data_IF_553332945739
#
_entry.id   IF_553332945739
#
_cell.length_a   1.000
_cell.length_b   1.000
_cell.length_c   1.000
_cell.angle_alpha   90.00
_cell.angle_beta   90.00
_cell.angle_gamma   90.00
#
_symmetry.space_group_name_H-M   'P 1'
#
loop_
_entity.id
_entity.type
_entity.pdbx_description
1 polymer ?
#
# COMPACT_ATOMS: atom_id res chain seq x y z
N UNK A 1 6.38 13.47 -3.71
CA UNK A 1 4.93 14.22 -4.08
C UNK A 1 5.64 14.32 -5.52
N UNK A 2 4.20 13.80 -6.84
CA UNK A 2 4.41 14.05 -8.24
C UNK A 2 3.38 15.00 -8.08
N UNK A 3 3.91 16.16 -9.04
CA UNK A 3 3.06 17.32 -9.99
C UNK A 3 2.45 16.82 -11.15
N UNK A 4 1.84 16.99 -11.82
CA UNK A 4 1.72 17.24 -13.31
C UNK A 4 1.68 18.91 -13.96
N UNK A 5 1.48 18.54 -15.24
CA UNK A 5 1.88 20.36 -15.86
C UNK A 5 -0.12 20.70 -15.70
N UNK A 6 -0.71 20.12 -15.32
CA UNK A 6 -2.53 20.30 -15.12
C UNK A 6 -2.34 20.51 -13.83
N UNK A 7 -1.41 20.27 -13.18
CA UNK A 7 -2.13 20.46 -11.29
C UNK A 7 -2.44 19.34 -10.56
N UNK A 8 -3.04 18.40 -11.19
CA UNK A 8 -2.96 17.05 -10.25
C UNK A 8 -1.62 16.59 -9.69
N UNK A 9 -2.11 16.40 -8.68
CA UNK A 9 -0.87 15.89 -7.54
C UNK A 9 -1.54 14.07 -6.66
N UNK A 10 0.09 13.39 -6.53
CA UNK A 10 -0.44 12.53 -5.71
C UNK A 10 1.02 11.85 -5.36
N UNK A 11 1.20 11.14 -4.67
CA UNK A 11 2.57 10.30 -4.02
C UNK A 11 2.29 8.93 -4.70
N UNK A 12 3.60 8.64 -4.94
CA UNK A 12 4.23 7.23 -4.77
C UNK A 12 5.19 7.30 -3.32
N UNK A 13 4.51 6.07 -2.55
CA UNK A 13 5.25 5.80 -0.92
C UNK A 13 5.93 4.42 -1.48
N UNK A 14 7.01 4.28 -0.67
CA UNK A 14 8.05 3.01 -0.36
C UNK A 14 6.99 2.60 0.76
N UNK A 15 6.92 1.00 0.57
CA UNK A 15 5.91 0.61 1.80
C UNK A 15 6.41 0.15 2.97
N UNK A 16 7.91 -0.21 3.18
CA UNK A 16 8.61 -0.55 4.24
C UNK A 16 8.39 0.20 5.33
N UNK A 17 8.55 1.15 5.53
CA UNK A 17 8.20 2.50 6.34
C UNK A 17 7.02 2.82 6.66
N UNK A 18 6.03 2.76 6.29
CA UNK A 18 4.99 3.15 6.51
C UNK A 18 3.23 2.45 5.76
N UNK A 19 2.09 2.53 5.81
CA UNK A 19 0.97 1.61 5.49
C UNK A 19 0.27 2.90 5.19
N UNK A 20 -0.87 2.22 4.16
CA UNK A 20 -2.20 3.58 3.46
C UNK A 20 -2.50 4.41 4.38
N UNK A 21 -2.65 4.47 5.49
CA UNK A 21 -3.42 4.66 6.99
C UNK A 21 -2.20 6.30 6.98
N UNK A 22 -0.99 5.93 6.97
CA UNK A 22 -0.14 6.90 7.40
C UNK A 22 0.08 8.07 6.21
N UNK A 23 -0.04 7.64 4.82
CA UNK A 23 0.17 8.13 3.87
C UNK A 23 -0.79 8.82 3.89
N UNK A 24 -2.35 8.28 3.64
CA UNK A 24 -3.17 8.86 3.42
C UNK A 24 -3.71 10.88 4.55
N UNK A 25 -3.22 10.03 5.61
CA UNK A 25 -3.15 10.96 6.75
C UNK A 25 -2.23 12.62 6.25
N UNK A 26 -1.35 11.85 5.67
CA UNK A 26 -0.06 12.70 5.37
C UNK A 26 -0.54 13.68 4.08
N UNK A 27 -1.68 13.19 3.08
CA UNK A 27 -2.22 14.10 1.49
C UNK A 27 -2.86 14.67 2.51
N UNK A 28 -4.01 14.14 3.66
CA UNK A 28 -5.31 15.03 3.86
C UNK A 28 -4.46 16.44 4.61
N UNK A 29 -3.83 15.86 5.64
CA UNK A 29 -2.98 17.05 6.05
C UNK A 29 -2.17 18.16 5.39
N UNK A 30 -1.47 17.63 4.37
CA UNK A 30 -0.84 18.65 3.79
C UNK A 30 -1.61 19.13 2.34
N UNK A 31 -2.97 18.23 2.79
CA UNK A 31 -4.25 19.02 1.60
C UNK A 31 -4.93 20.34 2.75
N UNK A 32 -5.21 20.25 3.86
CA UNK A 32 -5.55 20.84 4.65
C UNK A 32 -4.80 22.08 5.16
N UNK A 33 -4.07 21.51 4.96
CA UNK A 33 -2.76 22.97 5.18
C UNK A 33 -2.32 23.75 3.91
N UNK A 34 -2.25 23.17 3.22
CA UNK A 34 -1.93 23.98 1.47
C UNK A 34 -3.13 25.22 1.53
N UNK A 35 -4.28 24.41 1.73
CA UNK A 35 -6.13 25.27 1.70
C UNK A 35 -5.76 26.50 2.90
N UNK A 36 -5.43 26.24 4.24
CA UNK A 36 -5.23 27.05 5.21
C UNK A 36 -4.40 28.29 5.93
N UNK A 37 -3.17 27.68 5.20
CA UNK A 37 -2.10 28.40 5.81
C UNK A 37 -1.22 28.31 4.25
N UNK A 38 -1.59 28.60 3.21
CA UNK A 38 -1.13 28.85 1.75
C UNK A 38 -0.05 29.52 2.03
N UNK A 39 1.55 29.28 1.65
CA UNK A 39 2.49 30.41 1.72
C UNK A 39 2.52 31.04 0.49
N UNK A 40 1.88 30.36 -0.60
CA UNK A 40 1.62 30.99 -2.11
C UNK A 40 0.24 32.02 -2.02
N UNK A 41 -0.16 32.49 -2.83
CA UNK A 41 -1.65 33.01 -3.78
C UNK A 41 -1.30 32.64 -5.06
N UNK A 42 -2.33 31.51 -5.55
CA UNK A 42 -2.71 31.28 -7.26
C UNK A 42 -2.57 33.20 -7.96
N UNK A 43 -2.76 33.96 -7.90
CA UNK A 43 -3.06 35.23 -8.17
C UNK A 43 -1.26 35.86 -7.55
N UNK A 44 -0.72 35.47 -6.78
CA UNK A 44 0.47 36.09 -6.48
C UNK A 44 1.36 36.14 -7.79
N UNK A 45 2.08 37.55 -7.59
CA UNK A 45 3.28 37.85 -8.42
C UNK A 45 4.72 37.57 -8.20
N UNK A 46 4.86 36.87 -9.12
CA UNK A 46 6.49 35.86 -8.69
C UNK A 46 7.44 37.00 -9.26
N UNK A 47 8.68 37.07 -8.98
CA UNK A 47 9.53 37.64 -9.54
C UNK A 47 10.14 36.74 -10.36
N UNK A 48 10.22 37.11 -11.96
CA UNK A 48 10.67 35.92 -12.77
C UNK A 48 12.17 36.56 -12.84
N UNK A 49 13.07 37.15 -12.48
CA UNK A 49 14.25 37.42 -12.44
C UNK A 49 15.32 36.97 -11.08
N UNK A 50 14.22 36.40 -10.22
CA UNK A 50 15.19 35.82 -8.91
C UNK A 50 16.39 34.71 -9.69
N UNK A 51 17.50 34.97 -9.11
CA UNK A 51 18.01 33.85 -9.91
C UNK A 51 18.35 32.70 -8.95
N UNK A 52 17.95 31.60 -10.10
CA UNK A 52 17.54 30.21 -9.35
C UNK A 52 18.77 29.61 -9.08
N UNK A 53 19.48 30.12 -9.35
CA UNK A 53 20.98 29.04 -9.51
C UNK A 53 21.83 29.23 -8.19
N UNK A 54 21.11 30.50 -6.98
CA UNK A 54 21.26 30.63 -5.91
C UNK A 54 20.32 29.45 -4.80
N UNK A 55 19.45 29.25 -5.18
CA UNK A 55 18.41 28.30 -4.86
C UNK A 55 18.40 27.12 -4.87
N UNK A 56 18.74 26.57 -6.15
CA UNK A 56 18.67 25.19 -6.70
C UNK A 56 19.88 24.71 -7.64
N UNK A 57 20.14 23.87 -6.89
CA UNK A 57 21.76 23.03 -7.65
C UNK A 57 21.55 21.84 -7.96
N UNK A 58 21.39 22.01 -9.65
CA UNK A 58 21.82 20.67 -10.41
C UNK A 58 22.21 19.35 -9.62
N UNK A 59 22.01 18.02 -9.86
CA UNK A 59 22.38 16.46 -9.48
C UNK A 59 23.07 16.39 -10.68
N UNK A 60 24.29 16.24 -10.91
CA UNK A 60 25.09 16.12 -11.72
C UNK A 60 25.11 14.18 -11.53
N UNK A 61 25.28 13.68 -12.62
CA UNK A 61 25.85 12.22 -12.52
C UNK A 61 26.81 11.95 -14.08
N UNK A 62 27.90 11.53 -13.06
CA UNK A 62 28.68 10.84 -14.24
C UNK A 62 28.76 9.44 -14.20
N UNK A 63 28.12 9.04 -15.30
CA UNK A 63 27.94 7.67 -15.94
C UNK A 63 28.99 6.81 -16.62
N UNK A 64 29.59 6.01 -16.30
CA UNK A 64 30.71 5.17 -16.93
C UNK A 64 29.79 4.30 -17.90
N UNK A 65 30.43 3.39 -18.62
CA UNK A 65 30.04 2.75 -19.47
C UNK A 65 28.69 1.47 -19.14
N UNK A 66 29.85 0.67 -17.99
CA UNK A 66 28.59 -0.27 -16.99
C UNK A 66 26.91 0.32 -16.01
N UNK A 67 27.22 1.62 -15.78
CA UNK A 67 26.15 2.41 -15.21
C UNK A 67 24.72 2.99 -16.60
N UNK A 68 25.58 3.05 -17.86
CA UNK A 68 24.86 3.05 -19.11
C UNK A 68 24.21 1.64 -19.13
N UNK A 69 24.95 0.60 -19.37
CA UNK A 69 24.31 -0.77 -19.38
C UNK A 69 23.35 -1.05 -18.83
N UNK A 70 23.82 -0.46 -17.55
CA UNK A 70 22.43 -0.43 -15.86
C UNK A 70 21.10 -0.27 -16.21
N UNK A 71 21.25 1.49 -16.40
CA UNK A 71 19.88 1.92 -17.06
C UNK A 71 19.32 1.95 -18.00
N UNK A 72 20.15 1.36 -19.36
CA UNK A 72 19.27 0.63 -20.16
C UNK A 72 17.83 -0.60 -20.11
N UNK A 73 19.32 -1.53 -19.46
CA UNK A 73 18.50 -2.99 -18.47
C UNK A 73 17.04 -2.69 -17.65
N UNK A 74 17.44 -1.34 -16.96
CA UNK A 74 16.34 -0.95 -15.90
C UNK A 74 15.31 -0.25 -16.43
N UNK A 75 15.68 0.22 -17.61
CA UNK A 75 14.40 0.81 -18.48
C UNK A 75 13.47 -0.22 -19.22
N UNK A 76 14.72 -1.43 -19.56
CA UNK A 76 13.72 -2.19 -20.69
C UNK A 76 12.61 -3.15 -19.49
N UNK A 77 13.25 -3.27 -18.42
CA UNK A 77 12.69 -4.17 -17.00
C UNK A 77 11.27 -3.49 -16.78
N UNK A 78 11.62 -1.95 -16.64
CA UNK A 78 10.48 -1.39 -16.33
C UNK A 78 9.55 -1.33 -17.64
N UNK A 79 9.56 -1.18 -19.04
CA UNK A 79 8.57 -0.99 -19.71
C UNK A 79 8.21 -2.90 -19.71
N UNK A 80 8.54 -3.78 -19.60
CA UNK A 80 8.53 -4.92 -19.95
C UNK A 80 7.46 -5.13 -18.64
N UNK A 81 7.39 -4.86 -17.45
CA UNK A 81 6.77 -4.58 -16.03
C UNK A 81 5.41 -3.80 -16.38
N UNK A 82 5.25 -2.72 -16.85
CA UNK A 82 4.56 -1.76 -17.35
C UNK A 82 3.64 -2.43 -18.25
N UNK A 83 3.89 -3.20 -19.04
CA UNK A 83 3.33 -3.84 -19.95
C UNK A 83 2.48 -4.94 -19.76
N UNK A 84 2.63 -5.67 -18.64
CA UNK A 84 1.69 -6.38 -17.93
C UNK A 84 0.80 -6.02 -16.80
N UNK A 85 0.68 -5.00 -16.98
CA UNK A 85 0.03 -4.27 -15.87
C UNK A 85 -1.69 -3.33 -16.00
N UNK A 86 -2.19 -4.17 -15.40
CA UNK A 86 -3.64 -3.85 -15.85
C UNK A 86 -4.45 -2.67 -14.83
N UNK A 87 -4.79 -2.12 -14.89
CA UNK A 87 -5.89 -1.05 -13.90
C UNK A 87 -7.06 -0.71 -14.36
N UNK A 88 -7.79 -0.45 -13.21
CA UNK A 88 -9.39 -0.36 -13.68
C UNK A 88 -9.54 0.81 -12.60
N UNK A 89 -10.50 1.76 -12.55
CA UNK A 89 -10.63 2.63 -11.79
C UNK A 89 -12.49 1.80 -11.95
N UNK A 90 -13.33 1.86 -10.81
CA UNK A 90 -14.48 1.33 -10.89
C UNK A 90 -15.24 2.59 -9.77
N UNK A 91 -16.60 3.42 -9.72
CA UNK A 91 -17.25 4.16 -8.83
C UNK A 91 -18.35 3.85 -8.97
N UNK A 92 -18.49 3.31 -7.51
CA UNK A 92 -19.77 2.65 -7.59
C UNK A 92 -20.73 3.88 -6.50
N UNK A 93 -22.03 4.70 -7.01
CA UNK A 93 -22.97 5.57 -6.12
C UNK A 93 -24.09 4.30 -5.51
N UNK A 94 -24.21 3.55 -6.00
CA UNK A 94 -25.62 2.64 -5.41
C UNK A 94 -25.92 2.77 -4.16
N UNK A 95 -24.46 2.96 -3.53
CA UNK A 95 -24.87 2.28 -2.13
C UNK A 95 -23.60 2.96 -1.10
N UNK A 96 -24.09 3.52 -0.01
CA UNK A 96 -23.41 4.89 0.90
C UNK A 96 -22.90 4.06 1.91
N UNK A 97 -21.90 4.75 2.66
CA UNK A 97 -21.73 4.46 4.53
C UNK A 97 -22.59 4.37 5.35
N UNK A 98 -23.60 5.78 4.58
CA UNK A 98 -24.40 5.56 5.73
C UNK A 98 -25.61 4.74 5.48
N UNK A 99 -25.90 4.24 4.44
CA UNK A 99 -27.42 3.20 4.18
C UNK A 99 -26.71 2.09 4.43
N UNK A 100 -25.72 1.39 4.66
CA UNK A 100 -24.90 0.35 5.02
C UNK A 100 -25.18 0.40 6.73
N UNK A 101 -24.90 1.38 7.61
CA UNK A 101 -25.09 1.87 8.81
C UNK A 101 -26.08 1.24 9.36
N UNK A 102 -27.21 2.53 8.63
CA UNK A 102 -29.04 1.81 8.81
C UNK A 102 -29.16 0.59 8.68
N UNK A 103 -28.62 -0.64 7.64
CA UNK A 103 -29.21 -1.64 7.65
C UNK A 103 -28.21 -2.73 8.69
N UNK A 104 -27.69 -1.93 9.61
CA UNK A 104 -26.55 -2.63 10.62
C UNK A 104 -25.55 -3.74 9.83
N UNK A 105 -25.10 -2.85 8.68
CA UNK A 105 -24.33 -4.14 8.08
C UNK A 105 -22.72 -3.31 7.57
N UNK A 106 -21.65 -3.99 8.17
CA UNK A 106 -20.38 -3.30 8.07
C UNK A 106 -20.17 -2.64 6.48
N UNK A 107 -19.82 -1.66 5.71
CA UNK A 107 -19.45 -1.55 4.60
C UNK A 107 -18.18 -1.91 3.86
N UNK A 108 -17.26 -2.13 4.79
CA UNK A 108 -15.75 -3.25 4.56
C UNK A 108 -16.35 -4.48 4.32
N UNK A 109 -16.76 -5.23 5.56
CA UNK A 109 -17.64 -6.62 5.08
C UNK A 109 -18.30 -6.44 3.57
N UNK A 110 -19.14 -5.77 3.20
CA UNK A 110 -20.00 -5.61 1.92
C UNK A 110 -19.39 -5.64 1.23
N UNK A 111 -18.13 -4.91 0.90
CA UNK A 111 -17.48 -4.97 -0.42
C UNK A 111 -16.56 -6.36 -0.26
N UNK A 112 -15.82 -6.75 0.05
CA UNK A 112 -15.00 -7.96 0.65
C UNK A 112 -16.34 -8.97 -0.07
N UNK A 113 -17.58 -9.20 0.66
CA UNK A 113 -17.96 -10.20 -0.31
C UNK A 113 -18.42 -9.54 -1.33
N UNK A 114 -18.55 -8.89 -1.72
CA UNK A 114 -18.64 -8.35 -3.40
C UNK A 114 -17.61 -8.59 -3.87
N UNK A 115 -16.47 -8.94 -4.15
CA UNK A 115 -14.82 -9.00 -4.58
C UNK A 115 -15.02 -10.36 -4.69
N UNK A 116 -15.18 -11.41 -3.41
CA UNK A 116 -15.39 -12.41 -3.46
C UNK A 116 -17.12 -12.95 -4.47
N UNK A 117 -17.47 -12.97 -4.24
CA UNK A 117 -18.87 -13.46 -5.72
C UNK A 117 -18.65 -12.71 -6.47
N UNK A 118 -17.93 -11.72 -6.95
CA UNK A 118 -17.79 -10.92 -8.60
C UNK A 118 -16.51 -12.30 -8.87
N UNK A 119 -15.59 -12.49 -8.18
CA UNK A 119 -14.41 -13.68 -8.87
C UNK A 119 -15.24 -15.20 -8.82
N UNK A 120 -15.99 -15.24 -8.08
CA UNK A 120 -16.54 -16.31 -8.29
C UNK A 120 -17.48 -16.47 -9.24
N UNK A 121 -18.35 -15.45 -9.76
CA UNK A 121 -18.94 -15.52 -10.71
C UNK A 121 -18.24 -15.85 -12.50
N UNK A 122 -17.01 -14.69 -11.67
CA UNK A 122 -16.25 -15.58 -13.41
C UNK A 122 -15.21 -16.48 -13.08
N UNK A 123 -14.53 -16.49 -12.36
CA UNK A 123 -13.69 -18.18 -12.30
C UNK A 123 -14.33 -19.24 -11.44
N UNK A 124 -15.90 -19.40 -11.18
CA UNK A 124 -16.25 -20.32 -10.30
C UNK A 124 -15.75 -21.14 -9.04
N UNK A 125 -14.53 -20.32 -8.75
CA UNK A 125 -13.66 -20.83 -7.95
C UNK A 125 -14.04 -19.84 -6.53
N UNK A 126 -13.42 -20.16 -5.42
CA UNK A 126 -12.81 -18.93 -3.97
C UNK A 126 -11.52 -19.38 -3.75
N UNK A 127 -10.48 -18.12 -3.71
CA UNK A 127 -9.74 -18.82 -3.79
C UNK A 127 -8.95 -17.99 -2.35
N UNK A 128 -7.63 -18.33 -1.82
CA UNK A 128 -6.70 -17.48 -1.13
C UNK A 128 -6.87 -15.81 -0.99
N UNK A 129 -7.69 -15.05 -0.17
CA UNK A 129 -7.48 -13.92 -0.18
C UNK A 129 -7.25 -13.10 0.93
N UNK A 130 -6.10 -12.62 0.77
CA UNK A 130 -5.34 -11.25 1.66
C UNK A 130 -6.13 -10.12 1.81
N UNK A 131 -6.48 -9.83 3.11
CA UNK A 131 -6.87 -8.34 3.53
C UNK A 131 -6.56 -7.54 4.38
N UNK A 132 -5.42 -6.37 4.03
CA UNK A 132 -4.70 -5.43 5.50
C UNK A 132 -5.43 -5.08 6.12
N UNK A 133 -5.71 -6.05 7.67
CA UNK A 133 -5.97 -5.36 8.90
C UNK A 133 -5.06 -4.21 9.48
N UNK A 134 -4.90 -3.05 10.48
CA UNK A 134 -4.42 -2.28 10.93
C UNK A 134 -3.87 -2.94 12.40
N UNK A 135 -2.40 -2.86 12.60
CA UNK A 135 -2.44 -3.12 13.93
C UNK A 135 -1.48 -2.40 14.67
N UNK A 136 -1.51 -0.97 14.17
CA UNK A 136 -1.53 0.22 14.98
C UNK A 136 -1.78 0.06 16.58
N UNK A 137 -2.66 -0.19 16.81
CA UNK A 137 -3.37 -0.52 18.19
C UNK A 137 -2.43 -0.73 19.16
N UNK A 138 -1.44 -1.62 18.61
CA UNK A 138 -0.37 -2.92 19.34
C UNK A 138 1.20 -1.92 19.71
N UNK A 139 2.01 -1.84 20.80
CA UNK A 139 3.02 -1.44 20.86
C UNK A 139 3.88 -2.40 19.64
N UNK A 140 4.90 -1.10 18.58
CA UNK A 140 5.34 -1.30 17.66
C UNK A 140 4.83 -2.51 16.59
N UNK A 141 3.37 -2.04 15.85
CA UNK A 141 2.39 -2.61 14.93
C UNK A 141 3.48 -2.76 13.64
N UNK A 142 4.34 -2.40 13.63
CA UNK A 142 5.20 -2.42 12.28
C UNK A 142 6.51 -3.65 12.56
N UNK A 143 6.98 -3.89 13.82
CA UNK A 143 7.88 -4.75 14.07
C UNK A 143 8.52 -5.39 15.37
N UNK A 144 7.52 -6.66 15.54
CA UNK A 144 7.92 -8.05 16.40
C UNK A 144 9.04 -7.50 17.65
N UNK A 145 8.64 -6.86 18.56
CA UNK A 145 9.42 -7.22 19.85
C UNK A 145 8.66 -7.43 20.85
N UNK A 146 8.70 -8.57 21.29
CA UNK A 146 8.68 -8.78 22.71
C UNK A 146 7.48 -8.36 23.27
N UNK A 147 6.11 -8.70 23.14
CA UNK A 147 5.07 -9.18 24.00
C UNK A 147 3.98 -9.89 22.88
N UNK A 148 3.56 -10.96 23.22
CA UNK A 148 2.15 -11.42 22.79
C UNK A 148 1.07 -11.02 24.16
N UNK A 149 -0.19 -10.77 23.59
CA UNK A 149 -1.28 -10.72 24.31
C UNK A 149 -2.29 -9.59 23.99
N UNK A 150 -2.98 -9.88 23.19
CA UNK A 150 -4.36 -9.74 23.41
C UNK A 150 -5.35 -10.43 22.06
N UNK A 151 -6.09 -11.24 22.28
CA UNK A 151 -6.37 -12.21 21.22
C UNK A 151 -7.73 -11.82 21.02
N UNK A 152 -8.27 -10.87 20.25
CA UNK A 152 -9.79 -11.52 19.30
C UNK A 152 -9.70 -12.12 18.06
N UNK A 153 -8.71 -12.92 18.12
CA UNK A 153 -8.40 -14.49 16.88
C UNK A 153 -8.49 -13.79 15.66
N UNK A 154 -8.17 -12.42 15.26
CA UNK A 154 -8.31 -11.65 14.16
C UNK A 154 -6.55 -11.57 13.23
N UNK A 155 -5.79 -12.21 13.95
CA UNK A 155 -4.21 -12.46 13.34
C UNK A 155 -3.78 -13.78 13.50
N UNK A 156 -4.47 -15.16 12.88
CA UNK A 156 -3.91 -16.43 13.20
C UNK A 156 -2.77 -16.15 12.21
N UNK A 157 -2.96 -15.71 11.02
CA UNK A 157 -1.41 -15.61 10.43
C UNK A 157 -0.43 -14.93 10.65
N UNK A 158 -0.32 -14.33 11.65
CA UNK A 158 0.41 -13.18 12.36
C UNK A 158 1.15 -14.27 13.61
N UNK A 159 0.41 -14.99 13.93
CA UNK A 159 0.52 -15.43 15.15
C UNK A 159 1.38 -17.18 14.92
N UNK A 160 1.24 -17.16 13.66
CA UNK A 160 2.11 -18.33 12.70
C UNK A 160 3.38 -18.08 12.12
N UNK A 161 3.17 -16.66 11.20
CA UNK A 161 4.35 -16.06 11.12
C UNK A 161 5.93 -16.03 12.43
N UNK A 162 4.98 -15.38 13.53
CA UNK A 162 5.64 -15.26 14.32
C UNK A 162 6.58 -16.42 15.17
N UNK A 163 5.42 -17.66 15.32
CA UNK A 163 6.01 -19.24 15.35
C UNK A 163 7.02 -19.42 14.71
N UNK A 164 6.92 -19.67 13.37
CA UNK A 164 8.11 -19.89 11.79
C UNK A 164 9.19 -19.32 12.27
N UNK A 165 9.06 -18.29 12.90
CA UNK A 165 10.15 -17.24 12.25
C UNK A 165 10.98 -17.32 14.01
N UNK A 166 10.38 -17.34 15.16
CA UNK A 166 10.98 -17.96 16.51
C UNK A 166 11.88 -19.34 15.71
N UNK A 167 11.26 -20.33 15.41
CA UNK A 167 11.48 -21.39 15.10
C UNK A 167 12.93 -21.38 14.35
N UNK A 168 13.22 -20.45 13.40
CA UNK A 168 14.17 -20.41 12.60
C UNK A 168 15.05 -19.54 13.27
N UNK A 169 15.11 -18.84 13.72
CA UNK A 169 15.73 -17.97 15.02
C UNK A 169 16.32 -18.43 15.98
N UNK A 170 15.66 -19.06 16.60
CA UNK A 170 16.05 -20.49 17.45
C UNK A 170 16.92 -21.73 16.94
N UNK A 171 16.93 -21.53 15.77
CA UNK A 171 17.84 -22.82 14.95
C UNK A 171 17.17 -24.04 15.27
N UNK A 172 15.54 -23.90 15.27
CA UNK A 172 14.52 -25.52 15.74
C UNK A 172 14.12 -25.68 14.66
N UNK A 173 13.63 -27.07 14.39
CA UNK A 173 12.95 -27.28 13.01
C UNK A 173 11.34 -26.55 13.52
N UNK A 174 11.25 -26.30 11.75
CA UNK A 174 9.69 -25.63 12.32
C UNK A 174 8.63 -26.90 12.07
N UNK A 175 7.80 -26.38 12.69
CA UNK A 175 6.28 -27.33 12.89
C UNK A 175 5.93 -27.84 11.61
N UNK A 176 5.89 -29.04 11.19
CA UNK A 176 5.20 -29.67 10.15
C UNK A 176 3.82 -28.93 9.52
N UNK A 177 2.94 -28.03 10.31
CA UNK A 177 2.09 -27.24 9.19
C UNK A 177 2.82 -26.47 8.02
N UNK A 178 3.98 -25.75 8.33
CA UNK A 178 4.78 -24.78 7.46
C UNK A 178 4.85 -25.79 5.89
N UNK A 179 5.33 -27.11 6.11
CA UNK A 179 5.63 -27.83 4.68
C UNK A 179 4.72 -28.25 4.33
N UNK A 180 2.83 -28.43 5.27
CA UNK A 180 2.08 -28.46 4.33
C UNK A 180 1.64 -28.22 3.22
N UNK A 181 1.39 -28.45 2.35
CA UNK A 181 0.90 -28.13 0.72
C UNK A 181 -0.34 -27.11 1.34
N UNK A 182 -1.35 -28.05 1.76
CA UNK A 182 -2.09 -27.12 2.32
C UNK A 182 -2.19 -25.93 3.10
N UNK A 183 -1.30 -25.32 3.65
CA UNK A 183 -0.47 -24.08 4.07
C UNK A 183 0.36 -22.95 3.23
N UNK A 184 0.84 -23.93 2.15
CA UNK A 184 1.52 -23.29 1.40
C UNK A 184 0.40 -22.65 0.32
N UNK A 185 -0.68 -23.31 -0.45
CA UNK A 185 -1.59 -22.69 -0.61
C UNK A 185 -2.06 -21.75 0.01
N UNK A 186 -2.54 -21.67 1.33
CA UNK A 186 -3.11 -20.50 1.86
C UNK A 186 -2.73 -19.66 1.67
N UNK A 187 -1.04 -19.30 1.76
CA UNK A 187 -0.31 -18.34 1.69
C UNK A 187 0.23 -17.79 0.49
N UNK A 188 -0.28 -18.38 -0.38
CA UNK A 188 -0.36 -17.49 -2.11
C UNK A 188 -1.83 -17.38 -2.16
N UNK A 189 -1.73 -15.72 -1.89
CA UNK A 189 -2.89 -14.78 -2.29
C UNK A 189 -2.91 -14.27 -3.56
N UNK A 190 -4.17 -15.07 -4.16
CA UNK A 190 -4.68 -14.60 -5.50
C UNK A 190 -5.23 -13.32 -5.87
N UNK A 191 -6.24 -12.84 -4.84
CA UNK A 191 -6.64 -11.84 -4.20
C UNK A 191 -5.80 -11.25 -3.17
N UNK A 192 -5.49 -9.80 -3.34
CA UNK A 192 -5.00 -9.22 -2.07
C UNK A 192 -6.17 -7.86 -2.22
N UNK A 193 -6.36 -7.61 -1.17
CA UNK A 193 -7.40 -6.29 -1.02
C UNK A 193 -6.72 -5.08 0.35
N UNK A 194 -7.43 -4.34 0.44
CA UNK A 194 -6.99 -3.16 1.29
C UNK A 194 -7.94 -2.15 1.45
N UNK A 195 -8.49 -2.02 2.36
CA UNK A 195 -9.51 -0.91 2.96
C UNK A 195 -8.57 0.51 3.20
N UNK A 196 -8.88 1.65 2.51
CA UNK A 196 -8.48 2.92 2.91
C UNK A 196 -9.35 4.47 3.13
N UNK A 197 -9.72 4.28 3.97
CA UNK A 197 -10.89 4.94 4.77
C UNK A 197 -11.24 6.22 5.82
#
# INVERSE_FOLDING_TARGET
LIVDARGQSTINFEHSWGDGVAVLRLMEESYRDTNRNHFVDPNQQVDQNVPIEKHCRPIEFTLNDSLKGAVADAQSKHLANGSSLQFGIVEYFGMTRDSLKKAKLSPDAMMQLAIQLAFHRLYKDFVPTYESCSTAAFLKGDSLDGRVCDCSGEGFDRHLMALRMTAERLGRKQPALFSNSYFKYMNEFILSTSTLS
#
